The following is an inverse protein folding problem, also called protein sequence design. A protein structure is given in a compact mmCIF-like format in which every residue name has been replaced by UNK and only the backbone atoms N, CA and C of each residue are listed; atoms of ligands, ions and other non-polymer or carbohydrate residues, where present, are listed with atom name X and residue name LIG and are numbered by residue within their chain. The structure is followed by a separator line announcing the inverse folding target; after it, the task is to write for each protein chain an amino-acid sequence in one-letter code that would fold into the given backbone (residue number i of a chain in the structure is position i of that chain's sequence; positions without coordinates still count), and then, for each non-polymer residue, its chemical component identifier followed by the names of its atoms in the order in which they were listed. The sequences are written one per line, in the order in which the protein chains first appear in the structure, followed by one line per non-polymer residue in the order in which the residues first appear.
data_IF_311466208693
#
_entry.id   IF_311466208693
#
_cell.length_a   1.000
_cell.length_b   1.000
_cell.length_c   1.000
_cell.angle_alpha   90.00
_cell.angle_beta   90.00
_cell.angle_gamma   90.00
#
_symmetry.space_group_name_H-M   'P 1'
#
loop_
_entity.id
_entity.type
_entity.pdbx_description
1 polymer ?
#
# COMPACT_ATOMS: atom_id res chain seq x y z
N UNK A 1 -25.72 4.55 8.80
CA UNK A 1 -24.80 5.64 8.46
C UNK A 1 -24.04 5.46 7.31
N UNK A 2 -23.96 6.23 6.01
CA UNK A 2 -23.13 5.44 4.94
C UNK A 2 -21.42 5.80 5.54
N UNK A 3 -20.29 4.36 6.02
CA UNK A 3 -19.05 4.77 6.24
C UNK A 3 -18.40 5.23 5.16
N UNK A 4 -18.38 6.68 5.39
CA UNK A 4 -17.37 7.55 3.76
C UNK A 4 -16.02 6.50 3.62
N UNK A 5 -15.63 6.51 2.06
CA UNK A 5 -14.98 5.85 1.39
C UNK A 5 -13.68 5.24 2.12
N UNK A 6 -13.09 4.37 2.25
CA UNK A 6 -11.84 3.78 2.64
C UNK A 6 -10.94 4.76 1.73
N UNK A 7 -10.04 5.68 2.38
CA UNK A 7 -9.20 6.01 1.60
C UNK A 7 -8.09 5.02 0.79
N UNK A 8 -8.12 4.96 -0.18
CA UNK A 8 -7.95 3.90 -1.18
C UNK A 8 -7.70 4.54 -2.32
N UNK A 9 -6.99 5.85 -2.84
CA UNK A 9 -6.37 6.32 -4.20
C UNK A 9 -5.15 6.77 -3.70
N UNK A 10 -4.25 6.55 -3.48
CA UNK A 10 -3.12 7.36 -3.84
C UNK A 10 -1.80 6.77 -4.48
N UNK A 11 -2.44 6.24 -5.46
CA UNK A 11 -1.39 5.70 -6.51
C UNK A 11 -1.05 6.19 -7.28
N UNK A 12 0.24 6.83 -7.37
CA UNK A 12 0.56 7.48 -8.62
C UNK A 12 0.74 9.25 -8.63
N UNK A 13 1.27 9.94 -7.53
CA UNK A 13 0.85 11.25 -7.64
C UNK A 13 1.74 12.56 -7.33
N UNK A 14 2.99 11.63 -7.12
CA UNK A 14 4.28 12.41 -5.99
C UNK A 14 5.39 12.56 -7.00
N UNK A 15 5.80 12.13 -7.95
CA UNK A 15 6.87 11.96 -8.59
C UNK A 15 7.72 12.26 -10.05
N UNK A 16 6.43 13.12 -10.81
CA UNK A 16 6.51 13.58 -12.04
C UNK A 16 6.80 14.98 -11.92
N UNK A 17 8.30 15.79 -11.77
CA UNK A 17 8.84 17.03 -11.23
C UNK A 17 7.52 17.66 -12.62
N UNK A 18 6.92 19.00 -12.26
CA UNK A 18 6.38 19.98 -13.17
C UNK A 18 7.68 21.23 -13.24
N UNK A 19 8.45 20.18 -14.46
CA UNK A 19 9.27 20.80 -15.28
C UNK A 19 8.79 20.67 -16.46
N UNK A 20 8.79 21.69 -17.27
CA UNK A 20 8.39 21.88 -18.62
C UNK A 20 9.86 22.00 -19.23
N UNK A 21 9.59 20.84 -19.73
CA UNK A 21 10.88 21.02 -20.73
C UNK A 21 11.03 19.72 -21.42
N UNK A 22 10.71 19.69 -22.52
CA UNK A 22 10.01 17.93 -22.97
C UNK A 22 9.56 16.83 -22.62
N UNK A 23 8.31 16.77 -22.26
CA UNK A 23 7.14 15.29 -22.62
C UNK A 23 8.15 14.77 -23.61
N UNK A 24 7.91 13.47 -22.99
CA UNK A 24 8.70 12.63 -23.74
C UNK A 24 7.87 12.22 -25.31
N UNK A 25 9.04 11.84 -26.67
CA UNK A 25 8.18 12.42 -27.74
C UNK A 25 7.40 11.06 -28.26
N UNK A 26 7.37 9.80 -27.45
CA UNK A 26 6.31 9.25 -27.69
C UNK A 26 5.92 8.22 -26.22
N UNK A 27 4.70 7.75 -26.78
CA UNK A 27 4.14 6.63 -26.13
C UNK A 27 4.83 5.83 -24.96
N UNK A 28 5.65 5.13 -26.12
CA UNK A 28 6.56 4.24 -25.24
C UNK A 28 7.48 4.51 -24.64
N UNK A 29 8.16 6.13 -24.53
CA UNK A 29 9.00 6.60 -23.72
C UNK A 29 8.09 7.01 -22.57
N UNK A 30 7.16 7.50 -22.46
CA UNK A 30 5.81 8.15 -21.38
C UNK A 30 5.32 6.91 -20.09
N UNK A 31 5.27 5.60 -21.12
CA UNK A 31 5.25 4.58 -20.43
C UNK A 31 6.30 3.74 -20.00
N UNK A 32 7.42 3.63 -20.27
CA UNK A 32 8.84 3.64 -19.57
C UNK A 32 8.92 4.29 -18.55
N UNK A 33 8.65 5.77 -18.47
CA UNK A 33 8.86 6.21 -17.32
C UNK A 33 8.23 6.24 -16.04
N UNK A 34 7.10 6.37 -16.43
CA UNK A 34 5.64 5.77 -15.30
C UNK A 34 5.99 4.45 -14.53
N UNK A 35 6.48 3.62 -15.60
CA UNK A 35 6.96 2.10 -15.05
C UNK A 35 8.11 2.12 -14.53
N UNK A 36 9.40 2.93 -14.70
CA UNK A 36 10.26 3.99 -13.90
C UNK A 36 9.74 4.20 -12.28
N UNK A 37 8.59 4.51 -12.36
CA UNK A 37 8.45 5.26 -10.73
C UNK A 37 8.00 4.18 -9.98
N UNK A 38 8.23 4.58 -8.72
CA UNK A 38 7.81 3.75 -7.57
C UNK A 38 5.64 4.91 -7.33
N UNK A 39 5.26 3.32 -6.77
CA UNK A 39 5.53 1.94 -6.79
C UNK A 39 5.85 1.10 -7.97
N UNK A 40 5.25 1.25 -8.98
CA UNK A 40 5.34 0.70 -10.25
C UNK A 40 6.72 -0.23 -10.62
N UNK A 41 8.26 0.75 -10.16
CA UNK A 41 9.04 -0.34 -10.71
C UNK A 41 9.14 -1.75 -9.44
N UNK A 42 9.07 -1.56 -8.42
CA UNK A 42 9.17 -2.59 -7.25
C UNK A 42 7.79 -3.72 -7.78
N UNK A 43 6.47 -2.58 -7.63
CA UNK A 43 5.44 -3.70 -8.28
C UNK A 43 5.50 -4.76 -9.36
N UNK A 44 5.75 -4.27 -10.40
CA UNK A 44 6.08 -4.90 -11.59
C UNK A 44 6.31 -6.17 -11.87
N UNK A 45 7.51 -6.20 -11.42
CA UNK A 45 8.56 -7.78 -11.86
C UNK A 45 7.23 -9.24 -10.94
N UNK A 46 6.76 -8.23 -9.94
CA UNK A 46 6.50 -9.21 -9.25
C UNK A 46 5.26 -9.92 -10.07
N UNK A 47 4.24 -9.01 -10.43
CA UNK A 47 2.85 -8.94 -11.02
C UNK A 47 3.14 -9.88 -12.27
N UNK A 48 4.03 -9.65 -13.33
CA UNK A 48 4.72 -10.27 -14.35
C UNK A 48 4.89 -11.46 -14.07
N UNK A 49 5.49 -12.04 -12.92
CA UNK A 49 5.62 -13.50 -12.29
C UNK A 49 4.24 -14.34 -12.27
N UNK A 50 3.58 -13.09 -11.36
CA UNK A 50 2.61 -14.58 -10.48
C UNK A 50 1.24 -13.96 -11.47
N UNK A 51 0.42 -12.88 -11.75
CA UNK A 51 -0.28 -12.21 -12.54
C UNK A 51 -0.16 -12.07 -13.70
N UNK A 52 0.26 -12.60 -14.72
CA UNK A 52 0.77 -11.55 -16.15
C UNK A 52 -0.11 -10.98 -16.70
N UNK A 53 -1.65 -11.53 -16.63
CA UNK A 53 -2.74 -11.01 -17.04
C UNK A 53 -2.77 -9.45 -16.75
N UNK A 54 -2.64 -9.25 -15.47
CA UNK A 54 -3.33 -8.17 -14.64
C UNK A 54 -1.71 -7.23 -15.38
N UNK A 55 -0.45 -8.07 -14.95
CA UNK A 55 0.62 -6.95 -15.33
C UNK A 55 0.16 -6.75 -17.00
N UNK A 56 -0.55 -7.14 -17.86
CA UNK A 56 -0.32 -6.33 -19.05
C UNK A 56 -1.48 -5.89 -19.11
N UNK A 57 -2.83 -5.93 -18.56
CA UNK A 57 -3.95 -4.99 -18.01
C UNK A 57 -3.53 -3.28 -17.77
N UNK A 58 -2.70 -3.65 -16.51
CA UNK A 58 -2.02 -2.61 -15.94
C UNK A 58 -0.90 -1.80 -17.39
N UNK A 59 -0.48 -2.03 -17.94
CA UNK A 59 0.39 -1.41 -19.29
C UNK A 59 -0.13 -1.19 -19.94
N UNK A 60 -1.91 -1.79 -20.40
CA UNK A 60 -2.57 -1.30 -21.64
C UNK A 60 -3.27 0.42 -20.75
N UNK A 61 -3.53 0.15 -19.34
CA UNK A 61 -4.68 1.08 -19.10
C UNK A 61 -3.60 2.12 -19.05
N UNK A 62 -2.60 1.90 -18.25
CA UNK A 62 -1.05 3.42 -18.80
C UNK A 62 -0.85 3.75 -20.05
N UNK A 63 -1.20 2.68 -21.27
CA UNK A 63 -0.42 3.49 -22.66
C UNK A 63 -2.01 4.11 -23.07
N UNK A 64 -3.06 3.51 -22.38
CA UNK A 64 -4.39 4.31 -22.64
C UNK A 64 -4.26 6.02 -22.72
N UNK A 65 -4.13 5.82 -20.64
CA UNK A 65 -4.04 7.16 -20.29
C UNK A 65 -3.27 7.81 -20.78
N UNK A 66 -1.98 7.37 -20.65
CA UNK A 66 -0.52 8.52 -21.63
C UNK A 66 -0.69 9.06 -22.78
N UNK A 67 -1.29 8.14 -23.51
CA UNK A 67 -2.05 8.47 -24.93
C UNK A 67 -3.18 10.05 -24.83
N UNK A 68 -3.71 9.75 -24.14
CA UNK A 68 -4.66 11.01 -23.91
C UNK A 68 -4.06 12.74 -23.67
N UNK A 69 -4.29 13.84 -23.87
CA UNK A 69 -3.70 15.07 -24.15
C UNK A 69 -3.29 15.29 -22.68
N UNK A 70 -4.43 15.06 -21.62
CA UNK A 70 -3.91 15.20 -20.19
C UNK A 70 -3.77 13.51 -19.05
N UNK A 71 -3.05 12.79 -20.13
CA UNK A 71 -2.69 11.92 -19.28
C UNK A 71 -1.62 11.85 -18.29
N UNK A 72 -0.58 12.67 -18.55
CA UNK A 72 0.47 13.28 -17.57
C UNK A 72 -0.46 14.68 -16.15
N UNK A 73 -1.56 15.06 -16.46
CA UNK A 73 -1.90 15.90 -15.39
C UNK A 73 -2.12 15.04 -14.28
N UNK A 74 -2.66 15.56 -13.17
CA UNK A 74 -3.60 15.36 -11.75
C UNK A 74 -4.50 14.54 -12.26
N UNK A 75 -5.44 14.76 -13.32
CA UNK A 75 -6.42 13.90 -13.52
C UNK A 75 -6.38 12.80 -14.30
N UNK A 76 -5.45 12.47 -15.02
CA UNK A 76 -5.07 11.43 -15.58
C UNK A 76 -4.31 10.22 -14.66
N UNK A 77 -3.28 11.47 -13.35
CA UNK A 77 -2.90 9.81 -12.75
C UNK A 77 -3.94 9.38 -11.64
N UNK A 78 -5.08 10.31 -11.11
CA UNK A 78 -6.23 9.78 -10.66
C UNK A 78 -6.77 8.55 -11.22
N UNK A 79 -7.08 8.60 -12.66
CA UNK A 79 -8.17 7.98 -13.69
C UNK A 79 -6.73 6.58 -12.80
N UNK A 80 -5.69 7.06 -14.08
CA UNK A 80 -4.46 5.45 -13.24
C UNK A 80 -4.59 4.87 -12.32
N UNK A 81 -4.86 5.36 -10.58
CA UNK A 81 -4.88 5.46 -9.87
C UNK A 81 -6.23 4.06 -10.03
N UNK A 82 -7.15 4.84 -10.04
CA UNK A 82 -8.48 3.98 -10.02
C UNK A 82 -8.55 2.79 -11.08
N UNK A 83 -7.81 2.64 -12.34
CA UNK A 83 -7.99 1.10 -12.86
C UNK A 83 -6.98 0.60 -12.20
N UNK A 84 -5.75 1.04 -11.68
CA UNK A 84 -5.01 0.04 -11.06
C UNK A 84 -6.11 -0.44 -9.62
N UNK A 85 -6.37 0.29 -8.85
CA UNK A 85 -7.15 -0.29 -7.90
C UNK A 85 -8.41 -1.53 -8.15
N UNK A 86 -8.85 -1.29 -9.37
CA UNK A 86 -9.73 -2.17 -10.28
C UNK A 86 -8.76 -3.64 -10.53
N UNK A 87 -8.12 -3.71 -10.93
CA UNK A 87 -6.82 -4.82 -11.28
C UNK A 87 -6.48 -5.16 -9.94
N UNK A 88 -6.02 -4.71 -8.88
CA UNK A 88 -5.44 -5.00 -7.76
C UNK A 88 -6.63 -5.40 -6.54
N UNK A 89 -7.59 -4.99 -6.97
CA UNK A 89 -8.68 -5.79 -5.80
C UNK A 89 -9.00 -6.82 -5.30
N UNK A 90 -9.15 -7.84 -6.84
CA UNK A 90 -8.93 -9.23 -6.97
C UNK A 90 -8.08 -9.68 -5.82
N UNK A 91 -6.61 -9.61 -6.48
CA UNK A 91 -5.73 -9.50 -6.17
C UNK A 91 -5.07 -9.35 -4.13
N UNK A 92 -6.00 -8.51 -3.70
CA UNK A 92 -5.46 -8.51 -2.43
C UNK A 92 -7.20 -8.85 -1.69
N UNK A 93 -7.55 -9.49 -2.11
CA UNK A 93 -9.08 -10.04 -2.06
C UNK A 93 -8.39 -11.59 -1.98
N UNK A 94 -7.30 -12.19 -2.42
CA UNK A 94 -6.82 -13.50 -2.15
C UNK A 94 -6.01 -13.05 -1.15
N UNK A 95 -5.12 -12.48 -1.23
CA UNK A 95 -4.32 -11.93 0.40
C UNK A 95 -5.16 -12.26 1.20
N UNK A 96 -6.00 -11.18 1.75
CA UNK A 96 -7.23 -11.38 2.93
C UNK A 96 -7.69 -12.55 3.16
N UNK A 97 -7.47 -13.53 2.61
CA UNK A 97 -8.03 -15.33 2.34
C UNK A 97 -6.39 -15.74 2.89
N UNK A 98 -4.81 -15.87 2.57
CA UNK A 98 -3.97 -16.50 2.92
C UNK A 98 -3.78 -17.16 4.50
N UNK A 99 -3.10 -17.53 4.41
CA UNK A 99 -2.50 -18.32 5.73
C UNK A 99 -2.39 -16.97 7.06
N UNK A 100 -2.47 -17.11 8.14
CA UNK A 100 -2.36 -15.95 9.21
C UNK A 100 -1.08 -16.22 9.31
N UNK A 101 -0.18 -17.43 9.21
CA UNK A 101 1.33 -16.70 9.40
C UNK A 101 1.80 -15.91 8.17
N UNK A 102 1.27 -16.33 7.05
CA UNK A 102 1.87 -15.08 6.04
C UNK A 102 1.60 -13.62 6.00
N UNK A 103 0.11 -13.33 6.56
CA UNK A 103 -0.14 -12.50 7.16
C UNK A 103 0.79 -11.30 8.00
N UNK A 104 1.07 -12.14 9.20
CA UNK A 104 1.96 -11.66 10.06
C UNK A 104 3.34 -11.56 8.99
N UNK A 105 4.26 -12.52 8.26
CA UNK A 105 4.95 -12.58 7.54
C UNK A 105 4.91 -11.05 6.55
N UNK A 106 3.64 -10.41 6.28
CA UNK A 106 4.15 -9.47 5.27
C UNK A 106 3.75 -8.37 5.66
N UNK A 107 2.88 -8.15 7.61
CA UNK A 107 2.98 -6.80 8.22
C UNK A 107 4.52 -7.00 8.94
N UNK A 108 5.25 -7.83 8.96
CA UNK A 108 7.03 -8.05 9.18
C UNK A 108 7.73 -6.89 8.45
N UNK A 109 7.41 -7.37 6.94
CA UNK A 109 8.06 -6.77 5.62
C UNK A 109 7.24 -4.95 5.73
N UNK A 110 6.26 -4.39 5.96
CA UNK A 110 5.63 -3.56 6.71
C UNK A 110 6.74 -2.58 7.33
N UNK A 111 6.94 -3.68 8.97
CA UNK A 111 7.45 -2.82 10.03
C UNK A 111 8.59 -2.76 9.70
N UNK A 112 9.39 -3.48 8.97
CA UNK A 112 11.08 -3.38 8.36
C UNK A 112 11.17 -1.83 7.29
N UNK A 113 10.21 -2.03 6.61
CA UNK A 113 10.36 -0.75 5.64
C UNK A 113 10.04 1.03 6.78
N UNK A 114 9.14 0.67 7.35
CA UNK A 114 8.96 1.93 8.28
C UNK A 114 9.77 2.06 9.01
N UNK A 115 10.89 1.03 9.70
CA UNK A 115 11.69 1.66 10.69
C UNK A 115 12.91 1.73 9.97
N UNK A 116 12.93 1.60 8.83
CA UNK A 116 13.74 2.05 7.54
C UNK A 116 14.04 3.38 7.32
N UNK A 117 12.48 4.19 7.71
CA UNK A 117 12.67 5.12 7.97
C UNK A 117 12.46 5.99 9.48
N UNK A 118 12.58 5.57 10.55
CA UNK A 118 12.36 6.14 11.86
C UNK A 118 12.96 7.53 11.68
N UNK A 119 14.51 7.53 10.99
CA UNK A 119 15.29 9.14 11.31
C UNK A 119 14.71 9.95 10.56
N UNK A 120 13.47 9.85 9.57
CA UNK A 120 12.56 10.51 9.07
C UNK A 120 11.37 10.66 9.23
N UNK A 121 10.96 10.86 9.96
CA UNK A 121 9.66 10.93 10.84
C UNK A 121 8.74 11.84 9.51
N UNK A 122 9.00 12.56 9.41
CA UNK A 122 8.28 12.94 8.32
C UNK A 122 7.32 12.56 6.76
N UNK A 123 9.20 11.69 6.30
CA UNK A 123 8.77 11.05 5.29
C UNK A 123 8.41 9.90 5.04
N UNK A 124 8.20 9.09 6.99
CA UNK A 124 7.87 8.39 6.93
C UNK A 124 5.90 8.15 7.33
N UNK A 125 5.86 9.47 7.51
CA UNK A 125 4.69 9.72 8.10
C UNK A 125 3.69 10.05 6.62
N UNK A 126 4.60 10.31 5.79
CA UNK A 126 3.88 10.61 4.35
C UNK A 126 3.61 9.16 3.45
N UNK A 127 5.16 8.61 3.91
CA UNK A 127 4.73 6.66 3.55
C UNK A 127 3.66 6.31 4.14
N UNK A 128 3.22 6.25 5.20
CA UNK A 128 2.08 5.74 5.91
C UNK A 128 0.74 6.24 5.40
N UNK A 129 0.77 7.10 4.83
CA UNK A 129 -0.86 8.10 4.66
C UNK A 129 -0.75 7.48 2.41
N UNK A 130 0.56 7.99 2.04
CA UNK A 130 0.56 8.00 0.46
C UNK A 130 0.77 7.07 -0.11
N UNK A 131 1.71 6.07 0.74
CA UNK A 131 2.52 5.04 0.36
C UNK A 131 3.80 5.00 0.27
N UNK A 132 4.38 4.27 -0.93
CA UNK A 132 5.65 4.01 -1.35
C UNK A 132 5.96 5.03 -2.60
N UNK A 133 4.88 5.39 -3.53
CA UNK A 133 5.45 7.04 -4.40
C UNK A 133 5.56 8.56 -3.41
N UNK A 134 5.81 8.03 -2.22
CA UNK A 134 6.20 9.38 -1.31
C UNK A 134 7.60 9.41 -1.27
N UNK A 135 8.27 7.99 -1.54
CA UNK A 135 9.44 7.66 -1.56
C UNK A 135 10.22 8.72 -3.02
N UNK A 136 10.89 9.36 -2.82
CA UNK A 136 11.21 10.02 -3.63
C UNK A 136 12.75 9.25 -4.12
N UNK A 137 13.54 9.98 -4.98
CA UNK A 137 14.58 9.24 -5.92
C UNK A 137 15.64 9.31 -4.75
N UNK A 138 15.87 9.32 -3.43
CA UNK A 138 16.97 9.88 -2.83
C UNK A 138 16.88 8.57 -1.82
N UNK A 139 15.55 8.10 -1.99
CA UNK A 139 15.42 6.63 -1.16
C UNK A 139 15.82 5.01 -1.69
N UNK A 140 16.56 5.32 -2.92
CA UNK A 140 16.99 4.12 -3.43
C UNK A 140 17.05 2.84 -2.99
N UNK A 141 17.76 2.61 -1.49
CA UNK A 141 18.28 1.98 -1.19
C UNK A 141 16.92 1.17 -0.15
N UNK A 142 15.84 1.68 0.04
CA UNK A 142 14.15 1.06 0.30
C UNK A 142 13.99 0.39 -1.11
N UNK A 143 13.48 1.31 -1.99
CA UNK A 143 12.90 0.95 -3.08
C UNK A 143 13.84 -0.25 -3.97
N UNK A 144 14.87 -0.81 -4.13
CA UNK A 144 15.96 -1.25 -4.42
C UNK A 144 15.74 -2.61 -4.05
N UNK A 145 15.27 -2.74 -2.91
CA UNK A 145 15.41 -4.17 -2.21
C UNK A 145 14.10 -4.55 -0.97
N UNK A 146 13.81 -3.54 -0.48
CA UNK A 146 13.03 -4.24 0.62
C UNK A 146 11.63 -3.59 -0.01
N UNK A 147 11.41 -2.74 -0.99
CA UNK A 147 9.62 -2.57 -2.10
C UNK A 147 9.30 -3.84 -2.45
N UNK A 148 10.59 -3.83 -3.88
CA UNK A 148 10.01 -4.79 -4.09
C UNK A 148 10.21 -6.82 -3.95
N UNK A 149 11.13 -6.79 -2.33
CA UNK A 149 10.73 -7.59 -1.99
C UNK A 149 9.16 -7.82 -1.16
N UNK A 150 8.60 -6.74 -0.70
CA UNK A 150 7.32 -6.52 -0.14
C UNK A 150 6.36 -6.57 -1.10
N UNK A 151 6.46 -6.31 -2.25
CA UNK A 151 5.49 -6.75 -3.66
C UNK A 151 5.35 -8.10 -4.27
N UNK A 152 6.88 -8.59 -3.98
CA UNK A 152 6.86 -9.94 -4.30
C UNK A 152 6.55 -10.89 -3.60
N UNK A 153 6.52 -10.97 -2.29
CA UNK A 153 6.41 -11.60 -1.66
C UNK A 153 4.66 -11.33 -1.28
N UNK A 154 4.04 -10.72 -1.20
CA UNK A 154 2.42 -10.37 -1.81
C UNK A 154 2.21 -11.29 -2.91
N UNK A 155 2.73 -11.05 -3.66
CA UNK A 155 2.06 -11.57 -5.08
C UNK A 155 2.13 -12.95 -5.17
N UNK A 156 3.38 -13.51 -4.63
CA UNK A 156 3.65 -14.78 -4.33
C UNK A 156 2.37 -15.24 -3.12
N UNK A 157 1.88 -14.53 -1.84
CA UNK A 157 1.20 -15.64 -1.74
C UNK A 157 -0.23 -15.11 -1.55
N UNK A 158 -0.65 -14.04 -2.31
CA UNK A 158 -2.06 -14.20 -3.78
C UNK A 158 -2.24 -15.53 -4.28
N UNK A 159 -1.07 -15.54 -5.10
CA UNK A 159 -1.02 -16.26 -5.98
C UNK A 159 -1.52 -17.94 -5.61
N UNK A 160 -0.32 -18.15 -4.59
CA UNK A 160 -0.59 -19.41 -3.82
C UNK A 160 -2.05 -19.06 -3.12
N UNK A 161 -2.75 -18.17 -3.30
CA UNK A 161 -4.44 -18.68 -2.54
C UNK A 161 -5.13 -18.44 -3.41
N UNK A 162 -4.89 -18.12 -4.86
CA UNK A 162 -5.58 -18.12 -5.62
C UNK A 162 -6.89 -19.06 -6.07
N UNK A 163 -7.08 -20.27 -5.54
CA UNK A 163 -7.96 -21.30 -5.66
C UNK A 163 -8.30 -21.68 -4.16
N UNK A 164 -7.64 -21.07 -3.07
CA UNK A 164 -8.11 -21.57 -1.67
C UNK A 164 -9.87 -21.00 -1.74
N UNK A 165 -10.47 -22.11 -0.81
CA UNK A 165 -11.43 -21.49 -0.33
C UNK A 165 -11.40 -20.57 0.77
N UNK A 166 -12.28 -19.15 0.79
CA UNK A 166 -12.01 -18.34 1.80
C UNK A 166 -12.72 -19.05 3.04
N UNK A 167 -11.97 -18.77 4.07
CA UNK A 167 -11.97 -19.09 5.62
C UNK A 167 -11.86 -18.12 6.89
N UNK A 168 -11.98 -16.76 5.92
CA UNK A 168 -12.13 -15.57 6.53
C UNK A 168 -13.03 -14.10 6.45
N UNK A 169 -13.57 -13.96 7.23
CA UNK A 169 -14.36 -13.04 6.97
C UNK A 169 -13.68 -11.68 7.65
N UNK A 170 -14.53 -10.74 6.97
CA UNK A 170 -14.30 -9.30 7.59
C UNK A 170 -14.01 -8.96 8.88
N UNK A 171 -12.83 -8.34 9.11
CA UNK A 171 -12.77 -7.53 10.43
C UNK A 171 -14.21 -6.95 10.93
N UNK A 172 -14.89 -7.30 12.18
CA UNK A 172 -15.76 -6.69 12.83
C UNK A 172 -15.63 -5.47 13.75
N UNK A 173 -16.39 -4.42 14.01
CA UNK A 173 -16.43 -3.61 15.46
C UNK A 173 -15.81 -4.49 16.82
N UNK A 174 -16.23 -5.69 16.86
CA UNK A 174 -15.74 -6.38 18.07
C UNK A 174 -14.00 -6.66 18.09
N UNK A 175 -13.94 -6.57 16.70
CA UNK A 175 -12.49 -7.14 16.38
C UNK A 175 -11.54 -5.80 16.68
N UNK A 176 -12.12 -4.71 16.03
CA UNK A 176 -11.26 -3.49 16.05
C UNK A 176 -11.09 -2.90 17.97
N UNK A 177 -12.65 -2.73 18.46
CA UNK A 177 -12.72 -2.94 19.60
C UNK A 177 -11.75 -3.97 20.52
N UNK A 178 -11.47 -4.82 20.26
CA UNK A 178 -10.63 -5.57 21.04
C UNK A 178 -9.22 -4.78 21.10
N UNK A 179 -8.72 -4.96 19.87
CA UNK A 179 -7.15 -4.16 19.65
C UNK A 179 -7.46 -2.87 20.09
N UNK A 180 -8.21 -1.92 19.99
CA UNK A 180 -8.17 -0.65 20.42
C UNK A 180 -7.68 -0.96 21.99
N UNK A 181 -8.84 -1.38 22.79
CA UNK A 181 -8.67 -1.93 23.88
C UNK A 181 -7.00 -2.76 24.52
N UNK A 182 -6.12 -3.73 23.57
CA UNK A 182 -4.96 -3.98 23.96
C UNK A 182 -3.93 -2.75 23.97
N UNK A 183 -4.35 -1.73 22.81
CA UNK A 183 -3.68 -0.09 22.53
C UNK A 183 -3.53 0.15 23.57
N UNK A 184 -4.97 0.38 24.38
CA UNK A 184 -5.30 1.17 25.17
C UNK A 184 -4.45 0.95 26.91
N UNK A 185 -4.28 -0.63 27.01
CA UNK A 185 -4.07 -0.84 28.21
C UNK A 185 -2.27 -1.38 27.87
N UNK A 186 -2.07 -1.08 26.64
CA UNK A 186 -0.24 -0.15 26.28
C UNK A 186 0.05 0.86 26.86
N UNK A 187 -0.93 1.52 27.12
CA UNK A 187 -0.68 3.33 27.12
C UNK A 187 -1.23 4.11 26.00
N UNK A 188 -2.13 3.69 24.64
CA UNK A 188 -2.58 4.18 23.62
C UNK A 188 -3.81 5.54 24.38
N UNK A 189 -3.19 6.72 24.31
CA UNK A 189 -4.30 7.34 24.90
C UNK A 189 -5.14 8.39 23.90
N UNK A 190 -5.91 9.17 24.38
CA UNK A 190 -6.67 10.03 23.18
C UNK A 190 -6.14 10.12 21.53
N UNK A 191 -5.30 11.42 22.21
CA UNK A 191 -4.15 11.77 21.21
C UNK A 191 -3.58 10.74 20.34
N UNK A 192 -3.44 9.54 20.84
CA UNK A 192 -2.65 8.38 19.94
C UNK A 192 -3.99 7.76 19.21
N UNK A 193 -5.30 7.88 19.46
CA UNK A 193 -6.36 7.68 18.89
C UNK A 193 -6.64 8.35 17.92
N UNK A 194 -6.84 10.23 17.79
CA UNK A 194 -7.13 11.00 17.46
C UNK A 194 -6.10 11.17 15.81
N UNK A 195 -4.46 10.39 16.18
CA UNK A 195 -3.16 10.25 15.02
C UNK A 195 -3.87 9.61 14.07
N UNK A 196 -4.07 8.48 14.21
CA UNK A 196 -4.73 7.07 13.82
C UNK A 196 -5.94 7.67 13.07
N UNK A 197 -6.99 8.27 13.64
CA UNK A 197 -8.15 8.51 12.48
C UNK A 197 -7.82 9.83 11.56
N UNK A 198 -7.05 10.77 12.17
CA UNK A 198 -6.63 11.92 11.24
C UNK A 198 -6.18 11.43 9.98
N UNK A 199 -5.09 10.11 10.02
CA UNK A 199 -4.07 9.86 9.10
C UNK A 199 -3.39 11.29 8.16
N UNK A 200 -2.90 12.22 9.18
CA UNK A 200 -2.53 13.35 8.78
C UNK A 200 -0.47 13.03 8.42
N UNK A 201 -0.42 13.42 6.85
CA UNK A 201 0.79 13.17 6.44
C UNK A 201 1.50 13.85 7.16
N UNK A 202 1.43 15.17 7.70
CA UNK A 202 2.44 16.50 8.13
C UNK A 202 2.43 15.90 9.61
N UNK A 203 1.62 14.87 10.27
CA UNK A 203 1.78 14.66 11.71
C UNK A 203 3.26 13.77 11.99
N UNK A 204 4.09 14.12 12.55
CA UNK A 204 5.85 13.56 13.29
C UNK A 204 5.33 12.43 13.65
N UNK A 205 4.76 12.32 14.30
CA UNK A 205 4.31 10.98 15.38
C UNK A 205 3.85 9.92 15.13
N UNK A 206 3.21 10.28 13.52
CA UNK A 206 2.09 9.27 12.48
C UNK A 206 2.63 7.86 12.46
N UNK A 207 4.31 8.27 12.04
CA UNK A 207 4.78 6.79 11.93
C UNK A 207 4.96 6.05 13.05
N UNK A 208 5.60 6.57 14.21
CA UNK A 208 5.77 5.90 15.40
C UNK A 208 4.36 5.33 16.21
N UNK A 209 3.36 6.40 16.06
CA UNK A 209 2.05 5.58 16.06
C UNK A 209 1.41 4.27 15.35
N UNK A 210 1.84 4.63 14.04
CA UNK A 210 1.18 3.23 13.00
C UNK A 210 2.13 2.20 13.31
N UNK A 211 3.40 2.03 13.61
CA UNK A 211 4.16 1.46 13.81
C UNK A 211 3.85 0.34 15.46
N UNK A 212 3.30 1.04 16.28
CA UNK A 212 2.98 0.67 17.68
C UNK A 212 1.98 -0.21 17.06
N UNK A 213 1.17 0.23 16.21
CA UNK A 213 -0.37 -0.48 15.66
C UNK A 213 -0.36 -1.58 14.73
N UNK A 214 0.92 -1.53 13.90
CA UNK A 214 1.19 -2.71 13.18
C UNK A 214 1.88 -3.89 14.33
N UNK A 215 2.43 -3.19 15.39
CA UNK A 215 2.83 -4.62 15.95
C UNK A 215 2.15 -4.81 17.09
N UNK A 216 1.36 -4.21 16.98
CA UNK A 216 0.00 -4.81 18.38
C UNK A 216 -0.38 -5.32 17.82
N UNK A 217 -0.72 -5.52 16.72
CA UNK A 217 -1.90 -6.45 15.34
C UNK A 217 -1.55 -7.62 14.87
N UNK A 218 0.50 -7.92 14.75
CA UNK A 218 1.41 -8.48 14.55
C UNK A 218 1.26 -9.55 15.62
N UNK A 219 1.20 -9.35 17.06
CA UNK A 219 1.50 -9.86 17.88
C UNK A 219 0.31 -9.94 18.80
N UNK A 220 -1.10 -9.45 18.32
CA UNK A 220 -2.20 -10.01 18.69
C UNK A 220 -2.67 -11.62 18.60
N UNK A 221 -3.28 -11.73 20.02
CA UNK A 221 -3.47 -13.63 19.95
C UNK A 221 -4.81 -13.07 20.67
N UNK A 222 -6.05 -12.50 20.30
CA UNK A 222 -7.62 -12.52 20.85
C UNK A 222 -8.36 -13.26 19.85
N UNK A 223 -9.77 -13.67 20.00
CA UNK A 223 -10.42 -13.94 18.68
C UNK A 223 -10.61 -12.80 17.92
N UNK A 224 -10.67 -13.15 16.48
CA UNK A 224 -10.64 -12.46 15.59
C UNK A 224 -9.45 -11.32 15.06
N UNK A 225 -8.23 -11.33 15.92
CA UNK A 225 -7.06 -10.93 15.67
C UNK A 225 -6.47 -10.71 13.93
N UNK A 226 -6.77 -12.69 13.00
CA UNK A 226 -6.17 -13.24 11.84
C UNK A 226 -6.77 -11.92 11.44
N UNK A 227 -8.11 -11.23 11.01
CA UNK A 227 -9.15 -10.76 10.43
C UNK A 227 -8.44 -9.31 10.56
N UNK A 228 -8.38 -8.56 11.48
CA UNK A 228 -7.33 -7.65 11.87
C UNK A 228 -5.71 -7.29 10.63
N UNK A 229 -5.12 -8.39 11.10
CA UNK A 229 -3.81 -8.35 10.50
C UNK A 229 -4.35 -8.48 8.73
N UNK A 230 -5.09 -9.52 8.88
CA UNK A 230 -5.71 -9.84 7.16
C UNK A 230 -6.36 -8.40 6.33
N UNK A 231 -7.28 -7.44 6.87
CA UNK A 231 -7.43 -6.03 6.84
C UNK A 231 -6.34 -5.38 6.62
N UNK A 232 -5.07 -5.09 7.63
CA UNK A 232 -3.93 -4.16 7.76
C UNK A 232 -2.55 -4.77 6.11
N UNK A 233 -2.64 -5.83 6.10
CA UNK A 233 -1.74 -6.35 5.18
C UNK A 233 -2.54 -6.13 3.94
N UNK A 234 -4.15 -6.02 3.83
CA UNK A 234 -4.82 -5.51 2.53
C UNK A 234 -4.75 -4.32 2.18
N UNK A 235 -5.23 -3.32 3.09
CA UNK A 235 -5.47 -1.93 3.53
C UNK A 235 -4.29 -1.00 3.71
N UNK A 236 -3.33 -0.92 4.40
CA UNK A 236 -2.24 -0.40 4.62
C UNK A 236 -1.18 -0.18 3.34
N UNK A 237 -1.46 0.87 3.21
CA UNK A 237 -1.14 2.19 1.88
C UNK A 237 0.58 2.20 1.43
N UNK A 238 1.32 0.82 1.98
CA UNK A 238 2.28 0.57 1.37
C UNK A 238 2.26 0.21 -0.29
N UNK A 239 1.20 0.52 -1.04
CA UNK A 239 1.05 -0.17 -2.03
C UNK A 239 -0.25 0.19 -2.60
#
# INVERSE_FOLDING_TARGET
MPLNAPLTALLIASAIPAQAEVAPAGIAERVALVLASEPARSAMPGLMAYFPAEAQRMVDSLREVVSEPDGFSAAGFERLSTLNAEIMAPIMGMVAQAPDGDLVALLDTQLRMLQGLASQPMLCARVVVQGPGALGSDHRYLTEGVLEEAYRQRLAIADASRDAVPHRDLASDADYAAISQRLADQGADGAWFDRIAAMDPNDRALCQTFTEYLTVARDADFPGADRIRADLATVAGLY
#
